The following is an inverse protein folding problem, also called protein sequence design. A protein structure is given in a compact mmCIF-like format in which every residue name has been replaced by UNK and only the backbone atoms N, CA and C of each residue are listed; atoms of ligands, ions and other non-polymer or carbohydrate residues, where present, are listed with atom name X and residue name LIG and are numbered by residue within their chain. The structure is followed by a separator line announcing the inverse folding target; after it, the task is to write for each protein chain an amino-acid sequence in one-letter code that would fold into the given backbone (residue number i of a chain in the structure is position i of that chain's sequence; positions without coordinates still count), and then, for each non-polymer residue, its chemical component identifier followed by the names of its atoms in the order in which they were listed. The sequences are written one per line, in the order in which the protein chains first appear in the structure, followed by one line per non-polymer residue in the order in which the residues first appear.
data_IF_987625383908
#
_entry.id   IF_987625383908
#
_cell.length_a   1.000
_cell.length_b   1.000
_cell.length_c   1.000
_cell.angle_alpha   90.00
_cell.angle_beta   90.00
_cell.angle_gamma   90.00
#
_symmetry.space_group_name_H-M   'P 1'
#
loop_
_entity.id
_entity.type
_entity.pdbx_description
1 polymer ?
#
# COMPACT_ATOMS: atom_id res chain seq x y z
N UNK A 1 -23.63 6.43 0.95
CA UNK A 1 -22.92 4.88 2.42
C UNK A 1 -22.96 5.46 4.09
N UNK A 2 -22.03 6.08 3.89
CA UNK A 2 -21.77 6.28 5.67
C UNK A 2 -23.18 7.39 5.79
N UNK A 3 -23.56 7.85 5.04
CA UNK A 3 -24.67 8.72 6.02
C UNK A 3 -26.31 8.39 6.07
N UNK A 4 -26.53 6.78 5.25
CA UNK A 4 -27.28 6.21 5.81
C UNK A 4 -27.36 5.35 6.73
N UNK A 5 -26.73 5.37 7.28
CA UNK A 5 -25.75 3.84 8.50
C UNK A 5 -26.80 5.15 9.71
N UNK A 6 -27.91 4.07 10.69
CA UNK A 6 -28.36 4.73 12.07
C UNK A 6 -27.83 4.44 12.70
N UNK A 7 -27.10 3.65 13.18
CA UNK A 7 -26.11 3.36 14.38
C UNK A 7 -24.88 3.93 14.16
N UNK A 8 -24.33 4.92 13.41
CA UNK A 8 -22.70 5.98 13.63
C UNK A 8 -23.50 7.00 13.99
N UNK A 9 -23.37 7.57 14.83
CA UNK A 9 -22.84 8.93 15.31
C UNK A 9 -22.79 10.03 14.42
N UNK A 10 -23.18 11.47 14.67
CA UNK A 10 -22.22 12.58 13.71
C UNK A 10 -21.02 12.30 14.02
N UNK A 11 -20.31 12.75 14.79
CA UNK A 11 -19.24 12.43 15.31
C UNK A 11 -18.04 11.11 14.53
N UNK A 12 -18.24 10.44 14.46
CA UNK A 12 -17.88 8.82 14.28
C UNK A 12 -17.63 9.30 12.62
N UNK A 13 -19.24 9.77 11.99
CA UNK A 13 -20.13 9.99 10.35
C UNK A 13 -18.87 10.43 10.24
N UNK A 14 -18.30 12.02 10.32
CA UNK A 14 -17.41 12.99 10.08
C UNK A 14 -15.97 12.54 10.17
N UNK A 15 -15.40 11.27 10.92
CA UNK A 15 -14.24 10.99 11.49
C UNK A 15 -14.27 10.07 10.58
N UNK A 16 -15.00 8.96 9.86
CA UNK A 16 -15.46 8.28 8.83
C UNK A 16 -15.22 8.91 7.35
N UNK A 17 -15.81 10.08 7.05
CA UNK A 17 -15.83 10.95 6.13
C UNK A 17 -14.28 11.53 5.55
N UNK A 18 -13.81 12.10 6.70
CA UNK A 18 -12.40 12.77 6.64
C UNK A 18 -11.29 11.60 6.19
N UNK A 19 -11.00 10.13 6.92
CA UNK A 19 -10.68 9.19 6.68
C UNK A 19 -10.34 8.61 5.04
N UNK A 20 -11.99 8.72 4.57
CA UNK A 20 -12.05 8.41 2.93
C UNK A 20 -11.42 9.50 2.54
N UNK A 21 -11.75 10.59 2.47
CA UNK A 21 -11.28 12.01 1.52
C UNK A 21 -9.98 11.87 1.66
N UNK A 22 -9.40 11.73 2.94
CA UNK A 22 -7.24 11.74 3.64
C UNK A 22 -6.74 10.31 2.81
N UNK A 23 -7.64 9.16 2.16
CA UNK A 23 -7.56 8.21 1.56
C UNK A 23 -6.34 8.34 0.33
N UNK A 24 -4.98 7.53 0.34
CA UNK A 24 -4.03 7.71 -0.87
C UNK A 24 -4.77 6.62 -1.72
N UNK A 25 -4.41 6.62 -3.22
CA UNK A 25 -5.31 5.74 -3.94
C UNK A 25 -4.34 5.51 -4.92
N UNK A 26 -3.48 4.36 -5.02
CA UNK A 26 -2.58 4.10 -5.80
C UNK A 26 -3.18 2.76 -6.78
N UNK A 27 -2.69 2.84 -8.12
CA UNK A 27 -2.68 2.62 -9.49
C UNK A 27 -1.45 2.36 -10.08
N UNK A 28 -1.86 1.18 -10.58
CA UNK A 28 -0.88 0.38 -11.52
C UNK A 28 0.11 -0.38 -10.97
N UNK A 29 1.35 1.22 -11.11
CA UNK A 29 3.22 0.68 -10.42
C UNK A 29 3.54 1.81 -9.85
N UNK A 30 4.10 2.04 -8.81
CA UNK A 30 5.14 3.24 -8.33
C UNK A 30 5.54 4.19 -9.27
N UNK A 31 5.32 5.49 -9.95
CA UNK A 31 5.49 5.70 -11.16
C UNK A 31 6.84 7.08 -11.53
N UNK A 32 6.99 7.07 -9.48
CA UNK A 32 8.58 7.87 -9.33
C UNK A 32 9.64 6.49 -9.28
N UNK A 33 9.14 5.51 -9.59
CA UNK A 33 10.17 4.21 -9.65
C UNK A 33 10.56 3.62 -11.17
N UNK A 34 9.47 3.49 -11.93
CA UNK A 34 9.23 2.80 -13.19
C UNK A 34 8.67 3.71 -14.65
N UNK A 35 8.27 4.96 -14.08
CA UNK A 35 7.96 5.98 -15.14
C UNK A 35 7.69 5.76 -15.98
N UNK A 36 7.03 6.06 -17.40
CA UNK A 36 6.11 5.09 -18.67
C UNK A 36 7.26 3.87 -18.83
N UNK A 37 8.08 3.47 -18.04
CA UNK A 37 9.22 2.13 -18.75
C UNK A 37 10.15 2.49 -19.79
N UNK A 38 9.83 3.92 -20.24
CA UNK A 38 10.86 3.69 -21.85
C UNK A 38 12.03 4.51 -20.95
N UNK A 39 12.37 4.59 -19.62
CA UNK A 39 13.64 4.82 -19.12
C UNK A 39 13.52 3.66 -17.75
N UNK A 40 15.02 3.15 -17.24
CA UNK A 40 15.15 2.19 -16.21
C UNK A 40 15.74 2.68 -15.30
N UNK A 41 16.70 3.97 -15.79
CA UNK A 41 18.19 4.43 -14.64
C UNK A 41 17.45 4.42 -13.42
N UNK A 42 16.20 4.59 -13.28
CA UNK A 42 15.78 4.98 -11.56
C UNK A 42 15.16 3.95 -10.83
N UNK A 43 14.96 3.14 -11.72
CA UNK A 43 14.73 1.67 -10.93
C UNK A 43 16.17 0.53 -10.75
N UNK A 44 17.09 0.81 -12.21
CA UNK A 44 18.55 0.17 -11.60
C UNK A 44 19.00 0.92 -10.59
N UNK A 45 19.16 1.88 -10.76
CA UNK A 45 20.16 2.75 -9.85
C UNK A 45 19.42 1.82 -8.21
N UNK A 46 17.47 2.34 -7.95
CA UNK A 46 17.32 1.71 -6.70
C UNK A 46 17.91 0.63 -6.53
N UNK A 47 17.90 -0.79 -7.33
CA UNK A 47 18.25 -1.82 -7.54
C UNK A 47 19.78 -2.72 -7.20
N UNK A 48 20.44 -1.81 -8.01
CA UNK A 48 21.54 -1.77 -8.45
C UNK A 48 22.69 -2.46 -7.50
N UNK A 49 22.63 -1.97 -5.90
CA UNK A 49 23.31 -2.90 -4.89
C UNK A 49 22.91 -4.21 -4.47
N UNK A 50 22.01 -4.36 -4.81
CA UNK A 50 21.24 -5.57 -4.29
C UNK A 50 21.01 -6.50 -5.48
N UNK A 51 20.92 -6.01 -6.36
CA UNK A 51 20.44 -7.12 -7.79
C UNK A 51 21.27 -7.39 -8.77
N UNK A 52 22.05 -6.39 -8.83
CA UNK A 52 22.83 -6.09 -10.02
C UNK A 52 23.62 -7.18 -10.47
N UNK A 53 24.63 -7.86 -9.20
CA UNK A 53 25.18 -8.78 -9.51
C UNK A 53 24.47 -10.51 -9.63
N UNK A 54 23.10 -10.27 -10.19
CA UNK A 54 22.26 -11.68 -10.28
C UNK A 54 22.52 -11.55 -12.31
N UNK A 55 22.91 -10.39 -12.73
CA UNK A 55 22.89 -10.35 -14.61
C UNK A 55 24.69 -11.38 -14.58
N UNK A 56 25.55 -10.78 -13.48
CA UNK A 56 27.23 -11.45 -13.99
C UNK A 56 26.72 -12.95 -13.54
N UNK A 57 26.01 -13.28 -12.90
CA UNK A 57 25.93 -14.63 -12.26
C UNK A 57 25.16 -15.47 -13.71
N UNK A 58 24.43 -14.96 -13.99
CA UNK A 58 23.54 -15.09 -14.66
C UNK A 58 24.40 -15.51 -16.42
N UNK A 59 25.14 -14.78 -16.65
CA UNK A 59 26.32 -14.06 -17.69
C UNK A 59 26.99 -15.62 -18.01
N UNK A 60 27.81 -15.58 -16.42
CA UNK A 60 28.38 -16.71 -16.04
C UNK A 60 27.52 -18.53 -16.06
N UNK A 61 27.18 -18.42 -15.49
CA UNK A 61 25.84 -19.98 -15.59
C UNK A 61 24.45 -19.36 -15.37
N UNK A 62 23.93 -19.65 -16.66
CA UNK A 62 22.88 -19.42 -16.42
C UNK A 62 21.75 -20.68 -15.74
N UNK A 63 22.41 -21.75 -15.07
CA UNK A 63 21.85 -22.60 -14.73
C UNK A 63 22.27 -22.73 -13.03
N UNK A 64 22.90 -21.95 -12.49
CA UNK A 64 23.62 -21.58 -11.44
C UNK A 64 22.33 -20.46 -10.51
N UNK A 65 21.36 -22.08 -10.70
CA UNK A 65 19.70 -21.12 -9.63
C UNK A 65 20.42 -21.05 -8.38
N UNK A 66 21.11 -21.47 -7.27
CA UNK A 66 21.55 -21.27 -6.03
C UNK A 66 22.32 -19.90 -5.85
N UNK A 67 23.49 -19.53 -6.67
CA UNK A 67 23.75 -18.16 -6.67
C UNK A 67 22.85 -17.11 -6.65
N UNK A 68 21.73 -17.18 -7.51
CA UNK A 68 21.10 -16.22 -8.36
C UNK A 68 19.94 -16.05 -6.75
N UNK A 69 19.34 -17.44 -6.49
CA UNK A 69 18.81 -17.34 -4.96
C UNK A 69 19.10 -16.82 -3.91
N UNK A 70 20.37 -16.87 -3.93
CA UNK A 70 21.61 -16.38 -2.84
C UNK A 70 21.31 -14.58 -2.37
N UNK A 71 21.39 -14.67 -3.85
CA UNK A 71 21.45 -13.13 -3.96
C UNK A 71 20.39 -12.53 -4.37
N UNK A 72 19.26 -13.04 -4.34
CA UNK A 72 17.94 -12.36 -4.15
C UNK A 72 17.15 -12.62 -2.73
N UNK A 73 17.46 -13.58 -2.21
CA UNK A 73 17.50 -13.86 -0.42
C UNK A 73 17.86 -12.81 0.19
N UNK A 74 19.10 -12.17 -0.17
CA UNK A 74 20.11 -11.28 0.65
C UNK A 74 19.98 -9.73 0.42
N UNK A 75 19.58 -9.61 -1.20
CA UNK A 75 18.82 -8.60 -1.32
C UNK A 75 17.44 -7.98 -0.73
N UNK A 76 16.58 -9.17 -0.44
CA UNK A 76 15.38 -9.28 -0.06
C UNK A 76 15.60 -8.58 1.49
N UNK A 77 15.95 -9.54 2.23
CA UNK A 77 16.52 -8.98 3.49
C UNK A 77 17.58 -7.70 3.80
N UNK A 78 17.85 -7.53 2.95
CA UNK A 78 18.74 -5.41 3.20
C UNK A 78 17.67 -4.86 2.95
N UNK A 79 17.08 -4.77 2.17
CA UNK A 79 16.05 -3.84 1.72
C UNK A 79 14.85 -4.00 2.87
N UNK A 80 14.26 -5.24 3.20
CA UNK A 80 13.24 -4.77 4.06
C UNK A 80 13.81 -5.01 5.26
N UNK A 81 14.65 -5.36 5.65
CA UNK A 81 15.32 -4.89 7.15
C UNK A 81 16.16 -4.11 7.70
N UNK A 82 16.91 -3.43 6.53
CA UNK A 82 17.73 -2.27 6.92
C UNK A 82 17.29 -0.82 5.91
N UNK A 83 17.32 -1.32 4.76
CA UNK A 83 17.46 -0.01 4.14
C UNK A 83 16.38 0.95 4.15
N UNK A 84 14.87 0.11 4.27
CA UNK A 84 13.59 0.96 4.57
C UNK A 84 13.73 1.88 5.95
N UNK A 85 14.87 1.08 7.41
CA UNK A 85 14.22 2.14 8.23
C UNK A 85 14.80 3.34 8.48
N UNK A 86 15.79 4.10 7.89
CA UNK A 86 15.36 5.43 8.42
C UNK A 86 15.26 6.32 7.04
N UNK A 87 14.34 5.73 6.38
CA UNK A 87 13.54 5.93 4.98
C UNK A 87 12.39 6.94 5.58
N UNK A 88 11.77 7.72 5.49
CA UNK A 88 10.54 8.32 5.83
C UNK A 88 9.60 7.77 4.93
N UNK A 89 8.36 6.85 5.44
CA UNK A 89 7.24 6.55 5.39
C UNK A 89 6.68 6.85 4.10
N UNK A 90 6.57 6.67 2.99
CA UNK A 90 5.48 7.01 1.88
C UNK A 90 4.34 6.04 1.55
N UNK A 91 3.22 7.12 1.79
CA UNK A 91 2.18 6.11 1.44
C UNK A 91 1.58 5.89 0.03
N UNK A 92 2.65 6.22 -1.11
CA UNK A 92 3.02 5.98 -2.66
C UNK A 92 3.49 4.69 -2.69
N UNK A 93 4.04 4.41 -2.02
CA UNK A 93 5.11 2.64 -1.61
C UNK A 93 3.88 1.46 -1.98
N UNK A 94 4.17 0.59 -2.63
CA UNK A 94 3.29 -0.68 -2.62
C UNK A 94 4.25 -1.18 -1.80
N UNK A 95 2.98 -2.35 -1.24
CA UNK A 95 3.51 -3.57 -0.73
C UNK A 95 4.05 -4.98 -1.22
N UNK A 96 3.36 -4.95 -2.31
CA UNK A 96 3.53 -6.01 -3.48
C UNK A 96 4.05 -5.82 -4.84
N UNK A 97 4.91 -6.75 -5.96
CA UNK A 97 5.21 -6.06 -7.04
C UNK A 97 3.63 -5.53 -7.59
N UNK A 98 3.64 -4.81 -8.56
CA UNK A 98 2.37 -4.15 -9.56
C UNK A 98 2.49 -5.27 -10.41
N UNK A 99 2.74 -6.43 -10.87
CA UNK A 99 2.56 -7.94 -11.07
C UNK A 99 1.71 -8.70 -10.80
N UNK A 100 1.53 -8.32 -9.45
CA UNK A 100 0.63 -9.25 -8.41
C UNK A 100 -0.88 -8.64 -8.88
N UNK A 101 -1.86 -10.01 -8.97
CA UNK A 101 -2.82 -10.07 -9.71
C UNK A 101 -3.98 -9.95 -7.92
N UNK A 102 -3.73 -9.14 -7.20
CA UNK A 102 -4.26 -8.68 -5.87
C UNK A 102 -4.88 -6.87 -5.70
N UNK A 103 -5.05 -6.48 -4.54
CA UNK A 103 -5.73 -5.75 -4.02
C UNK A 103 -5.18 -5.37 -2.67
N UNK A 104 -4.85 -4.45 -2.12
CA UNK A 104 -4.98 -4.82 -0.66
C UNK A 104 -5.07 -2.79 -0.04
N UNK A 105 -5.55 -2.39 1.17
CA UNK A 105 -5.58 -1.50 1.96
C UNK A 105 -4.69 -1.87 3.01
N UNK A 106 -3.75 -0.46 3.30
CA UNK A 106 -2.39 -0.55 4.24
C UNK A 106 -3.21 -0.02 5.06
N UNK A 107 -3.68 0.06 6.27
CA UNK A 107 -4.15 0.57 7.80
C UNK A 107 -3.05 1.68 7.81
N UNK A 108 -1.70 1.34 8.28
CA UNK A 108 -0.63 2.32 8.96
C UNK A 108 -0.53 3.47 7.53
N UNK A 109 -0.76 3.15 6.51
CA UNK A 109 -0.84 4.15 5.39
C UNK A 109 -1.97 4.60 4.75
N UNK A 110 -3.20 4.83 5.84
CA UNK A 110 -4.42 4.74 4.82
C UNK A 110 -4.57 4.80 3.76
N UNK A 111 -3.87 3.50 2.73
CA UNK A 111 -3.94 3.31 0.89
C UNK A 111 -4.42 2.72 0.76
N UNK A 112 -5.13 2.94 -0.38
CA UNK A 112 -6.02 1.58 -1.12
C UNK A 112 -5.02 1.95 -2.41
N UNK A 113 -4.80 0.49 -2.85
CA UNK A 113 -3.71 0.10 -4.22
C UNK A 113 -4.54 -0.81 -4.91
N UNK A 114 -4.23 -0.54 -6.26
CA UNK A 114 -4.50 -1.95 -7.48
C UNK A 114 -3.44 -1.92 -7.87
N UNK A 115 -3.08 -2.87 -7.70
CA UNK A 115 -1.97 -3.02 -8.71
C UNK A 115 -2.39 -2.98 -10.22
N UNK A 116 -0.87 -2.63 -11.37
CA UNK A 116 -1.42 -3.35 -13.01
C UNK A 116 -2.15 -4.38 -13.41
N UNK A 117 -1.64 -5.54 -12.59
CA UNK A 117 -2.13 -6.72 -13.20
C UNK A 117 -3.32 -7.25 -13.11
N UNK A 118 -4.34 -6.56 -12.40
CA UNK A 118 -5.79 -6.67 -11.35
C UNK A 118 -6.78 -6.31 -12.57
N UNK A 119 -5.91 -4.95 -13.44
CA UNK A 119 -6.99 -4.25 -14.80
C UNK A 119 -6.94 -5.07 -15.64
N UNK A 120 -6.63 -6.62 -15.74
CA UNK A 120 -6.98 -7.73 -16.98
C UNK A 120 -8.03 -8.69 -16.45
N UNK A 121 -8.57 -8.77 -17.71
CA UNK A 121 -9.91 -10.13 -17.74
C UNK A 121 -9.76 -11.07 -16.96
N UNK A 122 -10.67 -11.90 -15.84
CA UNK A 122 -11.68 -11.38 -15.52
C UNK A 122 -12.20 -10.22 -14.94
N UNK A 123 -11.25 -9.43 -14.31
CA UNK A 123 -11.32 -8.46 -13.35
C UNK A 123 -12.05 -6.80 -13.93
N UNK A 124 -11.16 -6.74 -15.07
CA UNK A 124 -11.68 -5.43 -16.03
C UNK A 124 -11.21 -5.43 -17.27
N UNK A 125 -12.49 -4.80 -18.33
CA UNK A 125 -11.85 -5.11 -19.54
C UNK A 125 -12.77 -3.83 -19.73
N UNK A 126 -12.36 -2.87 -20.71
CA UNK A 126 -13.08 -1.56 -20.94
C UNK A 126 -13.93 -2.12 -22.10
N UNK A 127 -14.10 -2.96 -22.79
CA UNK A 127 -14.86 -3.18 -23.72
C UNK A 127 -16.42 -4.55 -22.95
N UNK A 128 -16.21 -4.59 -21.97
CA UNK A 128 -16.97 -5.66 -20.72
C UNK A 128 -18.30 -4.73 -20.54
N UNK A 129 -19.25 -5.22 -20.61
CA UNK A 129 -20.54 -4.76 -20.11
C UNK A 129 -20.16 -4.03 -18.37
N UNK A 130 -20.49 -2.98 -18.37
CA UNK A 130 -20.23 -2.17 -16.95
C UNK A 130 -20.79 -3.06 -15.62
N UNK A 131 -22.01 -3.72 -16.03
CA UNK A 131 -22.09 -4.66 -14.84
C UNK A 131 -20.93 -5.34 -14.40
N UNK A 132 -20.52 -6.08 -15.14
CA UNK A 132 -19.08 -6.82 -14.96
C UNK A 132 -18.06 -6.47 -14.46
N UNK A 133 -17.67 -4.97 -15.14
CA UNK A 133 -16.85 -4.21 -14.25
C UNK A 133 -17.25 -4.08 -12.71
N UNK A 134 -18.16 -3.64 -12.72
CA UNK A 134 -18.41 -3.27 -11.14
C UNK A 134 -18.20 -4.52 -10.34
N UNK A 135 -19.39 -5.59 -10.82
CA UNK A 135 -19.25 -6.70 -9.75
C UNK A 135 -17.85 -7.07 -9.68
N UNK A 136 -16.49 -7.03 -10.73
CA UNK A 136 -15.46 -7.95 -10.46
C UNK A 136 -15.08 -6.67 -10.15
N UNK A 137 -14.31 -5.88 -10.63
CA UNK A 137 -13.21 -4.90 -10.13
C UNK A 137 -13.73 -4.44 -9.39
N UNK A 138 -15.20 -3.54 -9.29
CA UNK A 138 -15.85 -2.63 -8.27
C UNK A 138 -16.17 -3.50 -7.23
N UNK A 139 -16.48 -4.83 -7.21
CA UNK A 139 -16.40 -5.24 -5.62
C UNK A 139 -15.38 -5.35 -5.14
N UNK A 140 -13.91 -6.06 -5.55
CA UNK A 140 -12.89 -6.15 -4.99
C UNK A 140 -12.34 -4.53 -4.67
N UNK A 141 -12.36 -3.50 -5.43
CA UNK A 141 -12.22 -2.23 -4.79
C UNK A 141 -12.77 -1.83 -3.89
N UNK A 142 -14.39 -2.32 -3.30
CA UNK A 142 -15.20 -2.04 -2.26
C UNK A 142 -14.98 -2.81 -0.97
N UNK A 143 -14.58 -3.85 -1.59
CA UNK A 143 -14.15 -4.91 -0.39
C UNK A 143 -12.77 -4.36 0.48
N UNK A 144 -11.81 -4.09 -0.63
CA UNK A 144 -11.13 -3.13 -0.54
C UNK A 144 -10.87 -1.81 0.92
N UNK A 145 -11.74 -0.93 0.44
CA UNK A 145 -12.06 0.11 1.18
C UNK A 145 -12.91 -0.41 2.19
N UNK A 146 -13.35 -1.09 2.36
CA UNK A 146 -14.17 -1.80 4.08
C UNK A 146 -13.39 -2.45 5.03
N UNK A 147 -11.63 -2.80 4.27
CA UNK A 147 -10.80 -2.86 5.46
C UNK A 147 -10.31 -1.52 5.64
N UNK A 148 -10.51 -0.33 5.46
CA UNK A 148 -10.35 1.13 6.03
C UNK A 148 -11.62 1.10 7.22
N UNK A 149 -12.57 0.30 7.22
CA UNK A 149 -13.48 0.30 8.32
C UNK A 149 -13.90 -0.70 9.35
N UNK A 150 -13.16 -2.08 9.10
CA UNK A 150 -12.81 -3.39 9.53
C UNK A 150 -12.79 -3.24 11.02
N UNK A 151 -12.85 -4.37 11.98
CA UNK A 151 -12.82 -4.62 13.11
C UNK A 151 -11.09 -4.92 13.50
N UNK A 152 -10.39 -4.39 12.10
CA UNK A 152 -8.36 -4.47 12.32
C UNK A 152 -8.10 -2.77 12.48
N UNK A 153 -9.37 -2.27 11.69
CA UNK A 153 -8.30 -0.71 11.66
C UNK A 153 -9.14 0.28 12.41
N UNK A 154 -10.33 0.29 13.07
CA UNK A 154 -10.87 1.52 14.08
C UNK A 154 -10.05 2.39 14.78
N UNK A 155 -8.95 1.56 15.04
CA UNK A 155 -7.89 2.51 15.68
C UNK A 155 -6.91 3.51 14.81
N UNK A 156 -6.80 3.52 13.92
CA UNK A 156 -6.26 3.65 12.57
C UNK A 156 -7.01 5.32 12.01
N UNK A 157 -7.23 6.21 13.02
CA UNK A 157 -7.69 7.28 12.74
C UNK A 157 -7.01 8.65 12.88
N UNK A 158 -7.02 8.90 11.46
CA UNK A 158 -6.28 9.83 10.04
C UNK A 158 -4.35 9.78 11.03
N UNK A 159 -3.90 10.39 10.28
CA UNK A 159 -2.50 10.98 10.49
C UNK A 159 -2.37 12.13 11.40
N UNK A 160 -2.83 12.40 12.32
CA UNK A 160 -3.02 13.16 13.24
C UNK A 160 -2.63 12.55 14.60
N UNK A 161 -2.30 11.01 14.83
CA UNK A 161 -2.65 9.85 16.18
C UNK A 161 -1.19 10.85 16.84
N UNK A 162 -0.15 10.98 16.09
CA UNK A 162 1.45 11.22 17.03
C UNK A 162 1.48 12.69 18.10
N UNK A 163 0.50 13.52 17.70
CA UNK A 163 0.97 15.28 18.05
C UNK A 163 -0.80 14.81 19.55
N UNK A 164 -1.68 14.45 18.99
CA UNK A 164 -2.81 14.52 20.45
C UNK A 164 -2.95 13.68 21.39
N UNK A 165 -1.95 12.32 21.32
CA UNK A 165 -1.83 11.46 22.36
C UNK A 165 -0.42 12.30 23.52
N UNK A 166 -0.05 12.94 23.57
CA UNK A 166 0.99 13.94 24.16
C UNK A 166 0.15 14.71 25.41
N UNK A 167 -0.86 15.31 24.55
CA UNK A 167 -1.66 16.41 24.96
C UNK A 167 -2.61 16.05 26.49
N UNK A 168 -3.15 14.77 26.57
CA UNK A 168 -4.01 13.92 26.97
C UNK A 168 -4.05 13.48 28.45
N UNK A 169 -2.22 12.82 28.31
CA UNK A 169 -1.76 12.72 29.70
C UNK A 169 -1.04 13.51 30.85
N UNK A 170 -1.25 14.74 30.47
CA UNK A 170 -0.91 15.96 31.42
C UNK A 170 -1.98 16.21 32.22
N UNK A 171 -3.49 16.28 32.01
CA UNK A 171 -4.35 16.79 32.50
C UNK A 171 -4.37 15.79 33.94
N UNK A 172 -3.62 15.38 35.55
CA UNK A 172 -3.73 15.20 36.19
C UNK A 172 -5.30 15.49 37.08
N UNK A 173 -5.68 14.75 37.66
CA UNK A 173 -6.87 14.81 38.51
C UNK A 173 -6.80 16.51 39.48
N UNK A 174 -7.78 17.11 39.59
CA UNK A 174 -8.04 18.25 40.19
C UNK A 174 -8.09 17.58 41.72
N UNK A 175 -7.38 18.63 42.30
CA UNK A 175 -7.02 18.44 43.85
C UNK A 175 -8.11 19.12 44.34
N UNK A 176 -9.13 18.28 44.87
CA UNK A 176 -10.54 19.07 45.94
C UNK A 176 -9.41 18.80 47.32
N UNK A 177 -8.96 20.19 47.84
CA UNK A 177 -8.56 20.50 49.38
C UNK A 177 -8.57 22.07 49.43
#
# INVERSE_FOLDING_TARGET
MLRSLHWIEPETYRRAKNKVNEMQRNYGWPTELFGDFQNSDSIDKYHKDDYLSIIDAFKNDSMDFYTIMNILRKGLENREAFRLLPVKADRKNFLQSPAMVNAWYQPERNSLTLPYAIFNPPFYNNDFPKAFNFAAQGGTSGHELVHGFDDEVVVAISTRSRDEVHLSKEAGPPITG
#
